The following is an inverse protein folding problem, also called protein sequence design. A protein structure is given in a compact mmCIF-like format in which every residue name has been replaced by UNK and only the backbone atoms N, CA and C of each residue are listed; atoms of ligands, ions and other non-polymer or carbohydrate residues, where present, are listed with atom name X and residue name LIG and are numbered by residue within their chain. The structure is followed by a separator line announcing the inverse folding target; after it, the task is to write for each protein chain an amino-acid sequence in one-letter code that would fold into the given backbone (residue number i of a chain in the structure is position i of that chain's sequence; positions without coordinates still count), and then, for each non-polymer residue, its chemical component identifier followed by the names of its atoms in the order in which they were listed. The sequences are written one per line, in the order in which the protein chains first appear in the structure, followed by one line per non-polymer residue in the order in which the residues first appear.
data_IF_220390040959
#
_entry.id   IF_220390040959
#
_cell.length_a   1.000
_cell.length_b   1.000
_cell.length_c   1.000
_cell.angle_alpha   90.00
_cell.angle_beta   90.00
_cell.angle_gamma   90.00
#
_symmetry.space_group_name_H-M   'P 1'
#
loop_
_entity.id
_entity.type
_entity.pdbx_description
1 polymer ?
#
# COMPACT_ATOMS: atom_id res chain seq x y z
N UNK A 1 21.79 -20.62 32.49
CA UNK A 1 20.43 -20.05 33.03
C UNK A 1 20.64 -18.32 31.93
N UNK A 2 21.81 -17.43 32.07
CA UNK A 2 21.91 -16.47 31.62
C UNK A 2 22.31 -16.45 29.93
N UNK A 3 22.75 -17.26 29.55
CA UNK A 3 22.79 -17.32 27.85
C UNK A 3 21.44 -17.58 27.50
N UNK A 4 20.33 -18.56 27.99
CA UNK A 4 19.00 -18.78 27.61
C UNK A 4 18.36 -17.54 27.84
N UNK A 5 18.14 -16.98 28.92
CA UNK A 5 17.43 -15.46 28.93
C UNK A 5 18.04 -14.54 27.82
N UNK A 6 19.29 -14.47 27.87
CA UNK A 6 19.61 -13.25 26.63
C UNK A 6 18.62 -13.63 25.35
N UNK A 7 18.78 -15.23 24.52
CA UNK A 7 18.09 -15.82 23.42
C UNK A 7 17.05 -15.64 23.17
N UNK A 8 16.41 -15.93 24.89
CA UNK A 8 15.07 -15.35 25.25
C UNK A 8 14.41 -14.02 24.68
N UNK A 9 15.06 -12.79 25.32
CA UNK A 9 14.91 -11.48 24.88
C UNK A 9 15.61 -10.78 23.48
N UNK A 10 16.35 -11.78 23.23
CA UNK A 10 16.56 -11.21 21.38
C UNK A 10 15.55 -12.05 20.73
N UNK A 11 15.07 -13.46 20.58
CA UNK A 11 13.88 -13.84 20.15
C UNK A 11 12.43 -12.70 20.23
N UNK A 12 12.51 -12.33 21.58
CA UNK A 12 11.06 -11.44 21.88
C UNK A 12 11.64 -9.94 21.00
N UNK A 13 12.53 -9.32 20.79
CA UNK A 13 12.79 -8.32 20.26
C UNK A 13 12.55 -8.60 18.62
N UNK A 14 13.15 -9.55 18.27
CA UNK A 14 13.08 -9.78 16.46
C UNK A 14 11.67 -9.85 16.54
N UNK A 15 10.74 -11.09 17.43
CA UNK A 15 9.67 -10.93 17.23
C UNK A 15 8.52 -9.70 17.33
N UNK A 16 8.93 -8.94 18.29
CA UNK A 16 8.22 -7.99 18.13
C UNK A 16 8.18 -6.75 17.07
N UNK A 17 9.58 -6.97 16.24
CA UNK A 17 10.24 -5.82 15.14
C UNK A 17 10.07 -6.83 13.84
N UNK A 18 9.50 -7.89 13.89
CA UNK A 18 9.54 -9.16 12.64
C UNK A 18 8.98 -8.21 11.55
N UNK A 19 7.52 -7.18 11.62
CA UNK A 19 7.17 -6.98 9.96
C UNK A 19 8.15 -5.67 9.25
N UNK A 20 9.08 -5.05 10.29
CA UNK A 20 9.93 -3.84 10.12
C UNK A 20 11.13 -4.34 9.54
N UNK A 21 11.54 -5.79 10.14
CA UNK A 21 12.62 -6.66 9.73
C UNK A 21 12.43 -6.83 8.41
N UNK A 22 11.66 -7.49 7.93
CA UNK A 22 10.93 -8.32 6.58
C UNK A 22 11.07 -6.94 6.06
N UNK A 23 9.86 -5.73 5.98
CA UNK A 23 10.03 -4.78 5.15
C UNK A 23 11.72 -3.88 4.77
N UNK A 24 12.61 -4.09 6.13
CA UNK A 24 13.83 -3.49 5.37
C UNK A 24 14.64 -5.01 4.47
N UNK A 25 14.11 -6.10 4.49
CA UNK A 25 14.98 -6.80 3.77
C UNK A 25 14.14 -6.89 2.45
N UNK A 26 13.25 -6.75 2.02
CA UNK A 26 12.39 -6.60 1.21
C UNK A 26 13.02 -5.43 0.32
N UNK A 27 12.80 -4.23 0.99
CA UNK A 27 13.73 -2.60 0.18
C UNK A 27 14.82 -2.92 -0.10
N UNK A 28 15.71 -3.73 0.36
CA UNK A 28 16.70 -3.94 0.34
C UNK A 28 17.15 -4.69 -1.12
N UNK A 29 16.33 -5.90 -1.08
CA UNK A 29 16.22 -6.58 -2.13
C UNK A 29 15.94 -6.15 -3.21
N UNK A 30 15.17 -5.71 -2.97
CA UNK A 30 13.80 -4.83 -4.65
C UNK A 30 15.19 -3.61 -4.65
N UNK A 31 15.91 -2.62 -4.09
CA UNK A 31 16.69 -1.83 -4.03
C UNK A 31 17.94 -2.58 -5.00
N UNK A 32 18.50 -3.79 -5.06
CA UNK A 32 19.52 -4.79 -5.79
C UNK A 32 18.46 -4.91 -6.74
N UNK A 33 17.26 -5.51 -7.37
CA UNK A 33 17.15 -5.42 -8.40
C UNK A 33 16.83 -3.84 -9.07
N UNK A 34 17.49 -3.02 -9.07
CA UNK A 34 17.47 -1.31 -9.39
C UNK A 34 17.52 -1.56 -10.97
N UNK A 35 17.22 -1.22 -12.33
CA UNK A 35 17.91 -1.37 -13.26
C UNK A 35 18.06 -0.04 -13.59
N UNK A 36 19.49 0.20 -13.76
CA UNK A 36 19.92 1.57 -14.63
C UNK A 36 19.02 2.38 -16.05
N UNK A 37 19.28 3.48 -15.91
CA UNK A 37 18.57 3.86 -17.05
C UNK A 37 20.17 3.68 -18.55
N UNK A 38 19.84 4.11 -19.42
CA UNK A 38 20.73 3.41 -20.82
C UNK A 38 21.63 2.02 -20.56
N UNK A 39 21.26 1.22 -20.15
CA UNK A 39 21.35 -0.25 -20.56
C UNK A 39 20.48 -0.90 -20.53
N UNK A 40 20.89 -2.29 -21.14
CA UNK A 40 20.42 -3.38 -21.77
C UNK A 40 20.27 -4.63 -20.76
N UNK A 41 18.94 -5.10 -20.77
CA UNK A 41 19.22 -6.07 -19.65
C UNK A 41 18.46 -7.51 -20.56
N UNK A 42 18.38 -8.68 -19.76
CA UNK A 42 17.93 -10.02 -20.66
C UNK A 42 17.16 -10.59 -19.33
N UNK A 43 15.92 -10.93 -20.07
CA UNK A 43 15.35 -11.53 -18.29
C UNK A 43 14.06 -12.28 -19.14
N UNK A 44 14.07 -13.24 -18.20
CA UNK A 44 12.82 -13.98 -19.05
C UNK A 44 11.30 -13.57 -18.34
N UNK A 45 10.69 -12.85 -18.85
CA UNK A 45 9.67 -12.41 -18.40
C UNK A 45 8.54 -12.42 -18.23
N UNK A 46 8.16 -13.78 -19.00
CA UNK A 46 6.53 -14.54 -19.45
C UNK A 46 6.82 -15.97 -18.72
N UNK A 47 8.42 -16.36 -18.26
CA UNK A 47 8.25 -17.74 -18.29
C UNK A 47 8.65 -18.80 -18.72
N UNK A 48 8.58 -18.30 -20.18
CA UNK A 48 8.58 -19.45 -21.63
C UNK A 48 9.74 -20.07 -21.59
N UNK A 49 11.14 -19.19 -20.68
CA UNK A 49 12.46 -19.44 -20.82
C UNK A 49 12.94 -18.56 -22.07
N UNK A 50 12.30 -18.26 -23.22
CA UNK A 50 13.52 -17.29 -23.78
C UNK A 50 13.38 -15.80 -22.81
N UNK A 51 14.30 -15.03 -23.22
CA UNK A 51 14.43 -13.74 -22.71
C UNK A 51 14.26 -12.75 -23.66
N UNK A 52 13.74 -11.81 -22.50
CA UNK A 52 13.49 -10.54 -23.51
C UNK A 52 14.36 -9.58 -23.27
N UNK A 53 14.67 -8.74 -24.35
CA UNK A 53 15.43 -7.60 -24.29
C UNK A 53 14.70 -6.29 -23.26
N UNK A 54 15.37 -5.86 -22.28
CA UNK A 54 14.61 -5.03 -21.46
C UNK A 54 15.70 -3.75 -21.43
N UNK A 55 15.27 -2.47 -21.88
CA UNK A 55 15.66 -1.49 -21.77
C UNK A 55 15.23 0.23 -21.17
N UNK A 56 16.06 0.52 -20.77
CA UNK A 56 14.86 2.35 -20.22
C UNK A 56 15.87 3.01 -20.66
N UNK A 57 14.91 4.29 -21.43
CA UNK A 57 15.42 5.50 -21.55
C UNK A 57 14.59 6.35 -21.00
N UNK A 58 16.18 7.88 -20.40
CA UNK A 58 15.68 8.81 -19.66
C UNK A 58 15.68 9.77 -20.29
N UNK A 59 14.88 11.08 -20.00
CA UNK A 59 15.11 12.14 -20.52
C UNK A 59 14.28 13.09 -19.53
N UNK A 60 14.55 14.38 -19.76
CA UNK A 60 13.90 15.42 -19.09
C UNK A 60 12.83 16.25 -20.35
N UNK A 61 11.55 16.29 -20.09
CA UNK A 61 11.00 16.99 -20.80
C UNK A 61 10.93 18.50 -21.04
N UNK A 62 10.27 18.94 -22.06
CA UNK A 62 10.37 20.63 -21.49
C UNK A 62 9.91 21.50 -20.47
N UNK A 63 9.09 20.72 -19.87
CA UNK A 63 8.94 21.72 -18.27
C UNK A 63 9.84 20.57 -17.46
N UNK A 64 10.32 20.24 -17.49
CA UNK A 64 11.62 19.52 -16.36
C UNK A 64 11.29 18.14 -15.92
N UNK A 65 9.98 18.04 -16.39
CA UNK A 65 9.50 16.58 -15.90
C UNK A 65 10.34 15.64 -15.98
N UNK A 66 10.47 14.44 -15.28
CA UNK A 66 11.28 13.46 -15.51
C UNK A 66 10.66 12.24 -16.07
N UNK A 67 11.47 11.82 -17.14
CA UNK A 67 10.56 11.15 -18.30
C UNK A 67 11.42 9.54 -18.38
N UNK A 68 10.89 8.54 -18.48
CA UNK A 68 11.06 7.07 -18.54
C UNK A 68 10.43 5.86 -19.46
N UNK A 69 11.11 6.23 -20.64
CA UNK A 69 10.51 4.86 -21.72
C UNK A 69 11.08 3.84 -21.48
N UNK A 70 10.05 2.62 -21.41
CA UNK A 70 10.52 1.19 -21.11
C UNK A 70 10.18 0.66 -22.64
N UNK A 71 11.44 0.12 -22.92
CA UNK A 71 11.64 -0.95 -24.14
C UNK A 71 11.53 -2.03 -23.68
N UNK A 72 10.82 -3.49 -24.55
CA UNK A 72 11.17 -4.51 -24.26
C UNK A 72 11.24 -5.32 -26.40
N UNK A 73 12.42 -5.98 -26.27
CA UNK A 73 12.47 -6.11 -27.33
C UNK A 73 12.40 -5.65 -28.53
N UNK A 74 13.17 -4.35 -28.37
CA UNK A 74 13.07 -3.05 -29.15
C UNK A 74 12.49 -2.46 -29.53
N UNK A 75 11.07 -2.32 -28.82
CA UNK A 75 9.99 -1.63 -28.57
C UNK A 75 9.22 -1.06 -28.06
N UNK A 76 9.06 0.12 -28.27
CA UNK A 76 8.58 1.08 -26.59
C UNK A 76 7.19 0.30 -26.22
N UNK A 77 7.39 -0.14 -24.85
CA UNK A 77 6.14 -0.05 -24.00
C UNK A 77 5.21 0.34 -23.51
N UNK A 78 5.95 1.38 -22.82
CA UNK A 78 5.28 2.38 -21.69
C UNK A 78 6.11 3.62 -21.70
N UNK A 79 5.37 4.48 -21.53
CA UNK A 79 5.75 5.65 -20.78
C UNK A 79 5.61 6.04 -19.83
N UNK A 80 6.70 6.45 -18.60
CA UNK A 80 6.27 6.76 -16.89
C UNK A 80 6.83 8.15 -17.46
N UNK A 81 5.95 8.65 -16.11
CA UNK A 81 6.07 10.67 -15.71
C UNK A 81 6.12 10.46 -14.65
N UNK A 82 7.07 11.65 -14.42
CA UNK A 82 6.95 11.85 -12.22
C UNK A 82 8.10 13.74 -12.75
N UNK A 83 7.04 14.36 -11.55
CA UNK A 83 8.36 15.61 -11.57
C UNK A 83 9.51 15.53 -11.30
N UNK A 84 9.58 14.44 -10.20
CA UNK A 84 10.84 13.68 -9.07
C UNK A 84 11.84 13.02 -9.65
N UNK A 85 11.36 11.78 -9.07
CA UNK A 85 11.65 10.62 -9.51
C UNK A 85 11.10 9.40 -9.94
N UNK A 86 11.81 8.59 -10.96
CA UNK A 86 11.37 7.39 -11.30
C UNK A 86 12.43 6.52 -10.97
N UNK A 87 12.08 5.00 -10.28
CA UNK A 87 12.83 4.15 -10.15
C UNK A 87 11.79 2.64 -10.73
N UNK A 88 13.17 1.61 -11.56
CA UNK A 88 12.69 1.04 -11.93
C UNK A 88 13.47 -0.53 -11.48
N UNK A 89 12.63 -1.17 -11.01
CA UNK A 89 13.38 -2.82 -10.43
C UNK A 89 12.62 -3.98 -11.23
N UNK A 90 13.29 -5.13 -11.26
CA UNK A 90 12.46 -6.26 -12.19
C UNK A 90 12.43 -7.47 -11.02
N UNK A 91 11.16 -7.91 -10.88
CA UNK A 91 11.43 -8.15 -9.50
C UNK A 91 9.98 -9.43 -10.02
N UNK A 92 10.03 -10.78 -9.15
CA UNK A 92 8.71 -11.84 -9.11
C UNK A 92 8.30 -11.86 -8.11
N UNK A 93 7.37 -11.32 -8.03
CA UNK A 93 6.61 -11.04 -6.91
C UNK A 93 5.50 -12.04 -6.91
N UNK A 94 5.54 -13.64 -7.55
CA UNK A 94 4.88 -14.54 -7.49
C UNK A 94 5.61 -15.94 -8.40
N UNK A 95 6.24 -16.08 -7.42
CA UNK A 95 7.41 -17.59 -7.65
C UNK A 95 7.20 -18.62 -8.07
N UNK A 96 5.28 -18.90 -7.98
CA UNK A 96 4.36 -19.78 -8.41
C UNK A 96 4.32 -19.92 -9.95
N UNK A 97 4.31 -18.73 -10.50
CA UNK A 97 3.98 -18.17 -11.84
C UNK A 97 5.16 -18.03 -13.06
N UNK A 98 6.04 -18.25 -12.26
CA UNK A 98 7.49 -17.89 -13.06
C UNK A 98 8.29 -16.88 -14.05
N UNK A 99 7.25 -16.12 -13.41
CA UNK A 99 6.99 -14.95 -14.24
C UNK A 99 7.50 -13.38 -13.18
N UNK A 100 8.43 -12.41 -13.94
CA UNK A 100 8.95 -11.04 -13.16
C UNK A 100 8.08 -10.13 -13.55
N UNK A 101 7.81 -9.16 -12.90
CA UNK A 101 7.10 -7.93 -13.03
C UNK A 101 8.33 -7.21 -13.24
N UNK A 102 7.95 -6.13 -14.21
CA UNK A 102 8.92 -4.80 -14.26
C UNK A 102 8.52 -3.67 -13.15
N UNK A 103 8.47 -3.36 -12.14
CA UNK A 103 8.33 -2.30 -11.00
C UNK A 103 8.65 -1.04 -11.19
N UNK A 104 8.06 -0.56 -11.30
CA UNK A 104 7.83 0.46 -11.32
C UNK A 104 7.45 1.82 -10.00
N UNK A 105 8.51 2.33 -9.75
CA UNK A 105 8.30 3.57 -8.42
C UNK A 105 8.10 5.15 -8.99
N UNK A 106 7.46 5.56 -8.82
CA UNK A 106 7.32 6.62 -9.23
C UNK A 106 7.04 7.39 -7.89
N UNK A 107 7.82 9.21 -7.59
CA UNK A 107 7.87 10.17 -6.38
C UNK A 107 9.19 9.67 -5.25
N UNK A 108 9.12 10.37 -4.65
CA UNK A 108 10.56 10.62 -3.94
C UNK A 108 9.96 10.55 -2.24
N UNK A 109 8.76 11.10 -2.00
CA UNK A 109 8.11 11.10 -0.42
C UNK A 109 7.46 10.30 -0.62
N UNK A 110 6.94 10.04 0.87
CA UNK A 110 6.00 9.01 1.55
C UNK A 110 4.59 9.38 0.68
N UNK A 111 4.54 10.54 0.81
CA UNK A 111 2.89 11.35 0.17
C UNK A 111 2.13 11.00 -1.28
N UNK A 112 3.85 11.08 -1.98
CA UNK A 112 3.31 11.14 -3.46
C UNK A 112 3.95 9.39 -4.04
N UNK A 113 4.36 8.52 -3.12
CA UNK A 113 4.62 7.21 -4.18
C UNK A 113 3.51 6.63 -4.86
N UNK A 114 3.56 6.55 -5.96
CA UNK A 114 2.74 5.07 -7.27
C UNK A 114 3.47 4.18 -7.46
N UNK A 115 2.93 3.24 -7.26
CA UNK A 115 3.84 2.20 -8.23
C UNK A 115 2.96 1.51 -9.26
N UNK A 116 4.02 1.30 -9.95
CA UNK A 116 3.21 0.38 -11.40
C UNK A 116 3.61 -1.11 -11.54
N UNK A 117 2.98 -2.01 -11.72
CA UNK A 117 3.38 -3.43 -11.89
C UNK A 117 3.07 -3.79 -13.60
N UNK A 118 4.20 -3.57 -14.51
CA UNK A 118 4.09 -3.86 -15.39
C UNK A 118 4.49 -5.23 -16.22
N UNK A 119 3.12 -6.08 -16.59
CA UNK A 119 3.19 -7.22 -16.89
C UNK A 119 3.18 -7.48 -18.28
N UNK A 120 4.41 -8.55 -18.75
CA UNK A 120 4.80 -8.46 -20.28
C UNK A 120 4.35 -10.38 -19.94
N UNK A 121 3.45 -10.24 -21.20
CA UNK A 121 2.78 -11.74 -21.81
C UNK A 121 3.54 -12.20 -23.40
N UNK A 122 3.36 -11.20 -24.17
CA UNK A 122 4.45 -11.09 -25.50
C UNK A 122 4.46 -10.14 -26.07
N UNK A 123 5.02 -10.30 -27.31
CA UNK A 123 5.39 -8.94 -28.21
C UNK A 123 4.18 -7.92 -28.36
N UNK A 124 3.10 -8.40 -28.47
CA UNK A 124 1.61 -7.46 -28.65
C UNK A 124 1.11 -7.06 -27.21
N UNK A 125 1.19 -7.55 -26.33
CA UNK A 125 0.34 -7.98 -25.24
C UNK A 125 0.86 -7.56 -24.00
N UNK A 126 0.66 -6.81 -22.67
CA UNK A 126 1.16 -6.23 -21.47
C UNK A 126 0.38 -5.53 -20.86
N UNK A 127 0.41 -5.82 -19.90
CA UNK A 127 -0.87 -5.27 -18.55
C UNK A 127 -0.30 -4.16 -17.83
N UNK A 128 -0.87 -3.66 -17.18
CA UNK A 128 -0.52 -2.23 -16.28
C UNK A 128 -1.09 -2.24 -15.18
N UNK A 129 -0.35 -2.66 -14.07
CA UNK A 129 -1.32 -2.66 -12.41
C UNK A 129 -0.96 -0.85 -11.63
N UNK A 130 -1.68 -0.03 -12.03
CA UNK A 130 -1.47 1.70 -10.78
C UNK A 130 -1.98 1.19 -9.50
N UNK A 131 -0.75 1.22 -8.45
CA UNK A 131 -1.50 1.29 -7.52
C UNK A 131 -0.81 2.50 -6.50
N UNK A 132 -1.72 3.37 -5.80
CA UNK A 132 -1.14 4.73 -5.19
C UNK A 132 -0.55 3.87 -3.89
N UNK A 133 0.40 4.70 -3.37
CA UNK A 133 1.58 4.00 -2.60
C UNK A 133 2.90 3.17 -2.48
N UNK A 134 3.61 3.04 -1.68
CA UNK A 134 4.71 2.37 -1.85
C UNK A 134 4.59 0.92 -1.97
N UNK A 135 5.29 0.19 -2.10
CA UNK A 135 5.09 -1.67 -2.00
C UNK A 135 6.24 -1.98 -0.96
N UNK A 136 5.54 -2.21 -0.09
CA UNK A 136 6.69 -2.06 1.75
C UNK A 136 7.02 -4.19 1.72
N UNK A 137 6.25 -4.59 1.34
CA UNK A 137 6.48 -5.97 1.99
C UNK A 137 5.83 -7.01 0.36
N UNK A 138 6.38 -8.18 0.44
CA UNK A 138 5.91 -8.97 -0.19
C UNK A 138 6.19 -10.61 -0.10
N UNK A 139 5.14 -11.72 -0.20
CA UNK A 139 4.82 -13.08 0.18
C UNK A 139 4.92 -13.82 -1.11
N UNK A 140 6.54 -13.49 -1.34
CA UNK A 140 6.86 -14.14 -3.01
C UNK A 140 6.09 -15.53 -3.14
N UNK A 141 5.81 -16.53 -1.90
CA UNK A 141 5.14 -17.83 -2.10
C UNK A 141 3.67 -17.83 -2.62
N UNK A 142 3.18 -16.72 -2.27
CA UNK A 142 1.57 -16.90 -2.52
C UNK A 142 1.28 -15.48 -3.41
N UNK A 143 2.12 -14.42 -3.64
CA UNK A 143 1.83 -13.36 -4.59
C UNK A 143 1.04 -12.36 -4.22
N UNK A 144 1.58 -12.19 -2.36
CA UNK A 144 0.51 -11.00 -1.42
C UNK A 144 1.68 -9.83 -1.40
N UNK A 145 1.01 -8.80 -1.54
CA UNK A 145 1.97 -7.42 -1.97
C UNK A 145 1.66 -6.86 -1.16
N UNK A 146 1.88 -6.11 -0.26
CA UNK A 146 1.58 -5.06 0.73
C UNK A 146 2.34 -3.95 0.46
N UNK A 147 1.47 -2.71 0.39
CA UNK A 147 1.36 -1.46 0.09
C UNK A 147 1.10 -0.63 1.20
N UNK A 148 1.62 0.06 1.23
CA UNK A 148 1.91 1.49 2.38
C UNK A 148 1.29 2.72 1.50
N UNK A 149 0.73 3.49 2.51
CA UNK A 149 0.56 4.87 2.06
C UNK A 149 -0.68 5.04 0.89
N UNK A 150 -1.29 4.26 0.46
CA UNK A 150 -2.66 4.18 -0.38
C UNK A 150 -3.47 4.84 0.25
N UNK A 151 -4.46 5.33 -0.98
CA UNK A 151 -5.73 5.74 -0.06
C UNK A 151 -6.84 4.89 -0.03
N UNK A 152 -8.06 5.00 0.89
CA UNK A 152 -8.59 4.93 0.67
C UNK A 152 -9.88 4.47 -0.80
N UNK A 153 -9.72 5.90 -1.16
CA UNK A 153 -10.56 5.84 -2.41
C UNK A 153 -9.96 4.60 -3.96
N UNK A 154 -9.09 4.22 -3.43
CA UNK A 154 -8.70 3.12 -4.72
C UNK A 154 -9.13 1.69 -4.48
N UNK A 155 -9.48 1.63 -3.01
CA UNK A 155 -9.88 0.39 -2.42
C UNK A 155 -11.61 0.18 -3.01
N UNK A 156 -11.84 -0.99 -3.71
CA UNK A 156 -13.22 -1.17 -3.43
C UNK A 156 -14.09 -1.55 -2.51
N UNK A 157 -13.17 -1.76 -1.23
CA UNK A 157 -14.06 -1.56 0.04
C UNK A 157 -14.07 -0.49 1.07
N UNK A 158 -12.67 0.34 0.90
CA UNK A 158 -13.13 0.88 1.68
C UNK A 158 -12.91 2.97 1.15
N UNK A 159 -13.02 3.15 -0.04
CA UNK A 159 -13.73 4.47 -0.61
C UNK A 159 -14.56 5.03 -0.60
N UNK A 160 -15.54 4.86 0.83
CA UNK A 160 -16.62 5.32 1.11
C UNK A 160 -16.60 6.12 2.63
N UNK A 161 -15.33 5.81 3.15
CA UNK A 161 -14.69 6.52 4.46
C UNK A 161 -14.65 7.41 4.25
N UNK A 162 -13.97 8.01 3.24
CA UNK A 162 -13.14 9.67 3.40
C UNK A 162 -14.82 10.34 2.80
N UNK A 163 -16.06 10.45 2.61
CA UNK A 163 -17.41 10.74 2.97
C UNK A 163 -17.51 11.16 4.72
N UNK A 164 -17.08 9.89 5.49
CA UNK A 164 -17.84 9.76 6.89
C UNK A 164 -16.92 11.06 7.81
N UNK A 165 -15.55 11.11 6.82
CA UNK A 165 -14.79 12.15 7.54
C UNK A 165 -14.73 13.59 7.01
N UNK A 166 -15.80 14.11 6.09
CA UNK A 166 -15.22 15.58 5.22
C UNK A 166 -15.38 15.57 4.11
N UNK A 167 -14.86 14.42 3.00
CA UNK A 167 -14.28 14.63 1.89
C UNK A 167 -12.88 14.08 1.64
N UNK A 168 -12.24 14.37 3.10
CA UNK A 168 -10.51 14.00 3.09
C UNK A 168 -10.08 12.79 2.83
N UNK A 169 -9.24 12.29 2.20
CA UNK A 169 -8.62 10.98 1.75
C UNK A 169 -8.17 10.60 3.00
N UNK A 170 -8.33 8.97 3.48
CA UNK A 170 -7.95 8.41 3.97
C UNK A 170 -6.74 7.64 4.25
N UNK A 171 -5.56 7.91 4.39
CA UNK A 171 -4.21 7.11 3.62
C UNK A 171 -4.34 6.22 4.85
N UNK A 172 -4.16 4.61 4.13
CA UNK A 172 -4.38 3.18 4.99
C UNK A 172 -2.99 2.46 4.18
N UNK A 173 -2.97 1.23 4.91
CA UNK A 173 -2.18 -0.47 4.41
C UNK A 173 -2.80 -0.72 3.24
N UNK A 174 -2.47 -1.59 2.14
CA UNK A 174 -3.55 -2.32 1.94
C UNK A 174 -2.39 -3.71 1.26
N UNK A 175 -3.52 -4.63 0.76
CA UNK A 175 -3.14 -5.74 0.32
C UNK A 175 -3.31 -5.98 -1.15
N UNK A 176 -2.63 -6.53 -2.25
CA UNK A 176 -3.03 -7.14 -3.21
C UNK A 176 -2.91 -8.28 -3.35
N UNK A 177 -2.91 -9.41 -3.93
CA UNK A 177 -2.61 -10.47 -4.38
C UNK A 177 -2.56 -10.96 -6.14
N UNK A 178 -1.31 -11.05 -6.34
CA UNK A 178 -1.00 -11.90 -7.72
C UNK A 178 -1.41 -13.10 -7.64
N UNK A 179 -2.32 -13.53 -8.41
CA UNK A 179 -2.60 -15.18 -8.72
C UNK A 179 -2.14 -15.84 -9.52
N UNK A 180 -2.01 -15.40 -10.65
CA UNK A 180 -1.37 -16.18 -11.70
C UNK A 180 -1.75 -15.07 -13.12
N UNK A 181 -1.18 -15.56 -13.95
CA UNK A 181 -1.15 -14.92 -15.79
C UNK A 181 -1.82 -13.05 -15.41
N UNK A 182 -0.73 -12.45 -14.77
CA UNK A 182 -0.94 -11.12 -14.65
C UNK A 182 -2.53 -10.44 -13.96
N UNK A 183 -3.30 -11.25 -12.99
CA UNK A 183 -4.18 -10.83 -12.53
C UNK A 183 -3.68 -10.25 -11.20
N UNK A 184 -4.28 -9.19 -10.73
CA UNK A 184 -3.95 -8.18 -9.33
C UNK A 184 -5.24 -8.22 -8.40
N UNK A 185 -5.39 -8.79 -7.64
CA UNK A 185 -6.83 -9.00 -7.14
C UNK A 185 -6.73 -8.09 -5.80
N UNK A 186 -7.73 -7.36 -5.04
CA UNK A 186 -7.65 -6.58 -3.31
C UNK A 186 -8.01 -8.07 -2.82
N UNK A 187 -6.59 -8.10 -1.64
CA UNK A 187 -7.17 -9.22 -0.81
C UNK A 187 -8.16 -8.23 0.38
N UNK A 188 -9.04 -9.38 0.17
CA UNK A 188 -10.26 -9.23 1.32
C UNK A 188 -9.89 -8.90 2.69
N UNK A 189 -9.53 -7.80 2.45
CA UNK A 189 -8.84 -7.69 4.44
C UNK A 189 -10.33 -6.60 5.36
N UNK A 190 -10.62 -7.11 6.19
CA UNK A 190 -11.91 -6.61 6.98
C UNK A 190 -11.29 -5.44 8.12
N UNK A 191 -10.13 -5.35 8.54
CA UNK A 191 -9.56 -4.39 9.28
C UNK A 191 -8.41 -3.89 8.01
N UNK A 192 -8.63 -2.45 8.20
CA UNK A 192 -7.19 -1.69 7.03
C UNK A 192 -6.94 -0.51 8.32
N UNK A 193 -5.25 -0.48 8.85
CA UNK A 193 -4.86 0.71 9.96
C UNK A 193 -4.92 1.84 9.05
N UNK A 194 -5.06 3.19 9.83
CA UNK A 194 -4.82 4.14 9.02
C UNK A 194 -3.63 4.60 9.42
N UNK A 195 -3.15 4.77 8.58
CA UNK A 195 -1.58 5.45 8.43
C UNK A 195 -0.89 6.71 8.07
N UNK A 196 0.07 6.95 7.61
CA UNK A 196 0.94 8.53 7.39
C UNK A 196 0.32 9.69 8.17
N UNK A 197 0.22 10.75 7.20
CA UNK A 197 -0.71 11.88 7.58
C UNK A 197 -1.96 11.85 8.74
N UNK A 198 -2.74 10.89 7.61
CA UNK A 198 -3.81 10.31 8.48
C UNK A 198 -4.03 9.86 9.98
N UNK A 199 -3.03 9.15 10.24
CA UNK A 199 -3.05 8.46 11.68
C UNK A 199 -2.99 10.18 12.91
N UNK A 200 -2.07 10.89 12.44
CA UNK A 200 -1.78 12.12 12.95
C UNK A 200 -3.11 13.33 13.23
N UNK A 201 -3.70 13.17 11.93
CA UNK A 201 -5.06 14.16 11.86
C UNK A 201 -5.96 14.20 13.09
N UNK A 202 -6.64 15.07 14.03
CA UNK A 202 -7.10 15.38 15.15
C UNK A 202 -8.61 15.66 13.84
N UNK A 203 -9.44 14.76 14.00
CA UNK A 203 -11.04 15.48 13.52
C UNK A 203 -11.91 15.49 14.96
N UNK A 204 -13.16 17.04 14.55
CA UNK A 204 -13.96 16.86 15.56
C UNK A 204 -15.07 16.12 15.49
N UNK A 205 -16.19 15.60 16.20
CA UNK A 205 -17.28 15.03 16.28
C UNK A 205 -18.42 15.92 16.04
N UNK A 206 -19.11 15.75 14.99
CA UNK A 206 -20.34 16.97 14.55
C UNK A 206 -21.83 16.37 15.27
N UNK A 207 -21.40 15.75 15.80
CA UNK A 207 -22.65 15.26 16.65
C UNK A 207 -22.52 14.24 17.94
N UNK A 208 -23.46 14.07 18.97
CA UNK A 208 -23.05 12.98 19.92
C UNK A 208 -23.00 12.11 19.38
N UNK A 209 -22.12 10.91 19.56
CA UNK A 209 -21.76 9.65 18.96
C UNK A 209 -21.58 8.28 19.97
N UNK A 210 -22.10 7.32 19.77
CA UNK A 210 -21.74 6.31 20.39
C UNK A 210 -20.64 5.73 20.08
N UNK A 211 -19.46 5.30 21.04
CA UNK A 211 -18.39 4.79 20.57
C UNK A 211 -18.67 2.74 21.16
N UNK A 212 -18.12 1.92 20.89
CA UNK A 212 -18.33 0.71 21.13
C UNK A 212 -17.57 0.21 21.39
N UNK A 213 -17.15 -0.93 22.42
CA UNK A 213 -15.96 -1.66 22.83
C UNK A 213 -14.83 -2.48 21.57
N UNK A 214 -16.26 -2.89 20.55
CA UNK A 214 -16.06 -3.95 19.60
C UNK A 214 -16.36 -3.18 18.29
N UNK A 215 -15.90 -3.68 17.28
CA UNK A 215 -16.71 -3.18 15.98
C UNK A 215 -18.20 -4.10 15.59
N UNK A 216 -18.14 -5.36 15.95
CA UNK A 216 -19.88 -6.25 16.54
C UNK A 216 -20.39 -6.14 17.39
N UNK A 217 -20.00 -5.84 18.56
CA UNK A 217 -21.15 -5.73 19.73
C UNK A 217 -21.52 -4.23 20.04
N UNK A 218 -22.60 -4.39 20.68
CA UNK A 218 -23.35 -3.34 21.19
C UNK A 218 -22.71 -2.94 22.70
N UNK A 219 -21.97 -3.30 22.81
CA UNK A 219 -21.62 -2.97 24.36
C UNK A 219 -20.39 -1.52 24.11
N UNK A 220 -21.44 -0.63 24.43
CA UNK A 220 -20.61 1.36 25.10
C UNK A 220 -19.68 1.23 25.59
N UNK A 221 -18.61 1.74 24.72
CA UNK A 221 -17.19 2.15 25.63
C UNK A 221 -17.53 3.56 26.19
N UNK A 222 -17.97 4.09 25.82
CA UNK A 222 -18.12 5.81 26.06
C UNK A 222 -19.01 6.59 24.67
N UNK A 223 -19.40 7.64 25.38
CA UNK A 223 -20.10 8.99 24.49
C UNK A 223 -18.90 9.92 24.27
N UNK A 224 -19.04 9.93 22.68
CA UNK A 224 -18.33 10.75 22.14
C UNK A 224 -18.62 11.91 21.98
N UNK A 225 -18.89 13.56 22.90
CA UNK A 225 -19.46 14.71 22.90
C UNK A 225 -19.83 15.51 21.27
N UNK A 226 -20.52 16.54 20.88
CA UNK A 226 -20.52 16.97 19.79
C UNK A 226 -19.02 18.10 20.73
N UNK A 227 -18.20 18.04 19.73
CA UNK A 227 -17.09 18.91 19.20
C UNK A 227 -15.62 18.34 19.52
N UNK A 228 -15.76 17.09 20.64
CA UNK A 228 -14.84 16.19 21.18
C UNK A 228 -13.82 15.94 20.09
N UNK A 229 -12.53 15.88 20.21
CA UNK A 229 -11.58 15.49 19.10
C UNK A 229 -11.42 14.06 19.30
N UNK A 230 -11.10 13.39 18.12
CA UNK A 230 -10.52 12.28 18.11
C UNK A 230 -9.32 12.04 17.13
N UNK A 231 -8.60 10.76 16.58
CA UNK A 231 -7.52 10.16 16.14
C UNK A 231 -7.98 8.98 15.49
N UNK A 232 -7.68 8.63 14.14
CA UNK A 232 -8.31 7.61 13.39
C UNK A 232 -7.72 6.68 13.43
N UNK A 233 -7.80 5.16 13.90
CA UNK A 233 -7.24 4.21 14.06
C UNK A 233 -6.81 3.05 12.82
N UNK A 234 -8.04 2.68 12.57
CA UNK A 234 -8.04 1.50 11.66
C UNK A 234 -9.68 1.75 11.28
N UNK A 235 -10.30 1.16 10.10
CA UNK A 235 -11.47 1.23 9.08
C UNK A 235 -11.72 -0.38 9.03
N UNK A 236 -12.74 -0.95 9.53
CA UNK A 236 -13.07 -2.25 9.14
C UNK A 236 -14.63 -2.27 8.92
N UNK A 237 -14.43 -3.42 7.45
CA UNK A 237 -15.95 -3.41 6.67
C UNK A 237 -15.77 -4.63 6.32
N UNK A 238 -16.83 -5.51 6.85
CA UNK A 238 -17.48 -7.15 6.30
C UNK A 238 -18.62 -7.51 6.53
N UNK A 239 -18.89 -8.06 5.94
CA UNK A 239 -20.60 -8.51 5.67
C UNK A 239 -21.62 -7.14 6.33
N UNK A 240 -21.29 -5.92 5.77
CA UNK A 240 -22.13 -5.00 5.96
C UNK A 240 -22.12 -4.16 6.88
N UNK A 241 -21.35 -4.58 8.06
CA UNK A 241 -20.83 -3.69 9.20
C UNK A 241 -19.29 -2.65 9.12
N UNK A 242 -19.97 -1.70 8.89
CA UNK A 242 -19.05 -0.16 8.23
C UNK A 242 -18.61 0.12 9.76
N UNK A 243 -17.43 0.08 10.15
CA UNK A 243 -17.23 0.90 11.61
C UNK A 243 -15.53 1.42 11.11
N UNK A 244 -15.28 2.95 11.86
CA UNK A 244 -14.09 3.54 12.35
C UNK A 244 -13.71 3.36 13.68
N UNK A 245 -12.57 2.32 14.20
CA UNK A 245 -12.08 2.53 14.63
C UNK A 245 -10.88 3.99 15.72
N UNK A 246 -11.37 4.85 16.27
CA UNK A 246 -11.05 5.93 17.15
C UNK A 246 -10.34 6.16 18.48
N UNK A 247 -9.25 6.96 18.55
CA UNK A 247 -9.04 7.59 20.08
C UNK A 247 -8.98 8.30 20.25
N UNK A 248 -9.26 8.68 21.41
CA UNK A 248 -10.30 10.16 22.20
C UNK A 248 -9.01 10.56 22.71
N UNK A 249 -8.81 11.88 23.26
CA UNK A 249 -7.68 12.73 23.82
C UNK A 249 -7.44 11.79 25.74
N UNK A 250 -8.04 11.05 25.71
CA UNK A 250 -7.64 10.14 26.95
C UNK A 250 -6.97 9.10 26.88
N UNK A 251 -6.73 8.95 25.52
CA UNK A 251 -6.05 7.32 24.35
C UNK A 251 -7.20 6.37 25.11
N UNK A 252 -8.59 6.21 25.43
CA UNK A 252 -9.15 5.70 25.08
C UNK A 252 -9.72 5.36 23.83
N UNK A 253 -9.70 3.53 23.14
CA UNK A 253 -10.09 3.47 21.99
C UNK A 253 -11.60 3.10 22.04
N UNK A 254 -11.61 3.17 20.64
CA UNK A 254 -13.22 2.17 20.29
C UNK A 254 -13.58 2.31 19.33
N UNK A 255 -15.03 1.66 18.56
CA UNK A 255 -15.58 1.58 17.69
C UNK A 255 -16.85 2.52 17.15
N UNK A 256 -16.49 3.37 16.40
CA UNK A 256 -17.63 4.19 15.62
C UNK A 256 -18.77 3.60 14.52
N UNK A 257 -19.51 2.64 14.70
CA UNK A 257 -20.36 2.56 13.50
C UNK A 257 -20.72 3.51 12.64
N UNK A 258 -20.42 2.93 11.14
CA UNK A 258 -20.87 4.11 10.14
C UNK A 258 -22.43 3.75 9.45
N UNK A 259 -23.23 5.32 9.82
CA UNK A 259 -24.36 5.13 8.87
C UNK A 259 -23.84 6.19 8.06
N UNK A 260 -24.44 6.41 6.77
CA UNK A 260 -24.47 7.18 5.73
C UNK A 260 -24.13 8.44 5.67
N UNK A 261 -24.16 9.40 7.08
CA UNK A 261 -23.76 10.38 7.56
C UNK A 261 -22.44 10.55 7.77
N UNK A 262 -22.23 11.83 7.09
CA UNK A 262 -21.10 12.52 7.79
C UNK A 262 -20.66 12.93 9.51
N UNK A 263 -19.61 12.14 10.11
CA UNK A 263 -19.94 11.80 11.34
C UNK A 263 -18.76 12.81 12.15
N UNK A 264 -17.67 13.45 11.14
CA UNK A 264 -16.83 13.72 11.85
C UNK A 264 -16.11 15.30 10.64
N UNK A 265 -15.51 16.10 10.95
CA UNK A 265 -14.91 17.06 10.40
C UNK A 265 -13.64 17.56 10.99
N UNK A 266 -12.38 17.71 9.96
CA UNK A 266 -10.94 18.32 9.87
C UNK A 266 -11.06 18.99 10.89
N UNK A 267 -10.29 19.38 11.45
CA UNK A 267 -9.51 20.17 12.59
C UNK A 267 -8.61 20.67 11.62
N UNK A 268 -8.43 22.00 11.39
CA UNK A 268 -7.55 23.03 10.58
C UNK A 268 -6.22 23.71 11.53
#
# INVERSE_FOLDING_TARGET
MKKAIGLIIFAIIILYNYDKIDENFFQMNLAQNQLNYDETYFFDLNGDGDSEEVKLESYKDKKGDFIVDLYINSKLKETYYDENNISVHIYDFNKIDTNKEICVILGDKIENYKTNLFIYYDENKNDNFIMNGRIINNDDKNGTIKISYSNTDNSSNFNHYSKVIGEEPIVINYLYKRVFHSELIDVDEKEVQVVGASKEKEYRAKEETIVYETNVGDVKAYTLLKGAKIKLVSLYNYNGNECIKVVNEEGRYGWIKIEDKQIFEYIQ
#
